data_IF_305954637630
#
_entry.id   IF_305954637630
#
_cell.length_a   1.000
_cell.length_b   1.000
_cell.length_c   1.000
_cell.angle_alpha   90.00
_cell.angle_beta   90.00
_cell.angle_gamma   90.00
#
_symmetry.space_group_name_H-M   'P 1'
#
loop_
_entity.id
_entity.type
_entity.pdbx_description
1 polymer ?
#
# COMPACT_ATOMS: atom_id res chain seq x y z
N UNK A 1 5.89 6.89 6.71
CA UNK A 1 4.97 6.23 7.15
C UNK A 1 3.68 6.21 6.54
N UNK A 2 3.71 5.19 5.38
CA UNK A 2 2.39 5.17 4.60
C UNK A 2 1.42 3.56 4.06
N UNK A 3 0.47 3.67 3.66
CA UNK A 3 0.16 2.45 3.58
C UNK A 3 -0.62 2.75 1.55
N UNK A 4 -0.19 1.47 0.79
CA UNK A 4 -0.73 1.60 -0.61
C UNK A 4 -1.82 0.51 -0.56
N UNK A 5 -2.74 1.63 -1.00
CA UNK A 5 -4.39 1.27 -0.40
C UNK A 5 -5.06 0.91 -1.68
N UNK A 6 -6.00 -0.46 -2.31
CA UNK A 6 -6.45 -0.94 -2.97
C UNK A 6 -5.67 -0.75 -4.61
N UNK A 7 -4.60 -1.69 -4.53
CA UNK A 7 -3.22 -1.92 -5.11
C UNK A 7 -3.52 -3.82 -5.09
N UNK A 8 -3.66 -4.26 -5.95
CA UNK A 8 -3.75 -5.61 -5.99
C UNK A 8 -2.90 -6.42 -6.76
N UNK A 9 -1.67 -5.65 -6.91
CA UNK A 9 -0.55 -6.10 -7.46
C UNK A 9 -0.62 -7.21 -9.19
N UNK A 10 -1.35 -6.82 -9.68
CA UNK A 10 -1.55 -7.62 -11.24
C UNK A 10 -0.14 -7.27 -11.79
N UNK A 11 0.12 -8.27 -12.37
CA UNK A 11 1.83 -8.07 -12.81
C UNK A 11 2.53 -7.82 -12.13
N UNK A 12 2.54 -7.65 -11.10
CA UNK A 12 3.63 -6.38 -10.64
C UNK A 12 3.79 -4.94 -10.25
N UNK A 13 2.34 -4.68 -10.38
CA UNK A 13 2.15 -3.05 -10.06
C UNK A 13 2.42 -2.59 -8.78
N UNK A 14 2.14 -3.04 -8.38
CA UNK A 14 2.41 -2.86 -6.76
C UNK A 14 3.96 -2.89 -5.94
N UNK A 15 4.65 -3.68 -6.41
CA UNK A 15 5.90 -3.66 -6.31
C UNK A 15 6.46 -2.19 -7.04
N UNK A 16 6.41 -2.21 -8.25
CA UNK A 16 6.98 -0.70 -8.93
C UNK A 16 6.19 0.56 -8.45
N UNK A 17 5.30 0.24 -7.80
CA UNK A 17 4.66 1.98 -7.41
C UNK A 17 5.02 1.92 -5.89
N UNK A 18 5.76 1.07 -5.26
CA UNK A 18 6.30 1.23 -4.21
C UNK A 18 8.16 1.21 -4.11
N UNK A 19 8.63 0.95 -5.29
CA UNK A 19 9.88 1.37 -5.52
C UNK A 19 10.30 3.03 -5.68
N UNK A 20 9.18 3.54 -6.22
CA UNK A 20 9.06 4.64 -6.20
C UNK A 20 8.72 5.44 -4.93
N UNK A 21 7.67 5.14 -4.11
CA UNK A 21 7.48 5.47 -3.09
C UNK A 21 8.69 5.27 -2.03
N UNK A 22 9.37 4.75 -1.75
CA UNK A 22 10.32 4.31 -0.94
C UNK A 22 11.81 5.10 -1.73
N UNK A 23 11.96 5.08 -2.87
CA UNK A 23 12.76 6.16 -3.77
C UNK A 23 13.09 7.64 -3.06
N UNK A 24 11.42 7.85 -3.29
CA UNK A 24 10.98 9.19 -2.75
C UNK A 24 11.38 9.58 -0.81
N UNK A 25 11.49 8.32 -0.11
CA UNK A 25 12.20 8.13 1.13
C UNK A 25 10.91 7.80 1.80
N UNK A 26 10.01 7.99 1.27
CA UNK A 26 8.95 7.05 2.24
C UNK A 26 8.95 5.81 2.86
N UNK A 27 8.59 5.18 4.08
CA UNK A 27 8.51 3.87 4.30
C UNK A 27 6.97 3.53 3.53
N UNK A 28 7.20 2.57 3.30
CA UNK A 28 5.08 1.96 2.96
C UNK A 28 5.58 0.44 3.90
N UNK A 29 4.34 0.61 4.59
CA UNK A 29 4.54 -0.51 5.73
C UNK A 29 3.34 -1.45 5.44
N UNK A 30 2.64 -1.16 4.28
CA UNK A 30 1.50 -2.24 4.26
C UNK A 30 1.19 -2.11 2.72
N UNK A 31 0.56 -2.93 2.02
CA UNK A 31 0.01 -2.69 0.44
C UNK A 31 -1.31 -3.72 0.63
N UNK A 32 -2.26 -2.76 0.48
CA UNK A 32 -3.62 -3.63 0.17
C UNK A 32 -4.28 -3.71 -1.35
N UNK A 33 -4.29 -5.13 -1.55
CA UNK A 33 -4.04 -6.03 -0.98
C UNK A 33 -2.89 -7.11 -1.48
N UNK A 34 -2.41 -6.45 -2.65
CA UNK A 34 -2.02 -7.40 -3.79
C UNK A 34 -0.45 -7.95 -2.64
N UNK A 35 -0.05 -9.03 -2.82
CA UNK A 35 1.52 -9.14 -2.02
C UNK A 35 1.09 -8.48 -0.40
N UNK A 36 0.04 -7.87 0.13
CA UNK A 36 -0.29 -8.07 1.61
C UNK A 36 -0.06 -8.80 2.59
N UNK A 37 0.76 -9.13 3.43
CA UNK A 37 0.64 -10.18 4.38
C UNK A 37 -0.40 -9.38 5.89
N UNK A 38 -1.17 -10.40 6.59
CA UNK A 38 -2.42 -9.95 7.47
C UNK A 38 -1.01 -9.25 8.60
N UNK A 39 0.09 -9.45 9.20
CA UNK A 39 0.98 -8.88 9.90
C UNK A 39 0.74 -7.34 9.15
N UNK A 40 1.10 -6.62 8.09
CA UNK A 40 1.29 -5.70 7.52
C UNK A 40 -0.12 -4.83 7.68
N UNK A 41 -1.61 -5.76 7.39
CA UNK A 41 -2.58 -5.02 7.54
C UNK A 41 -3.08 -4.42 8.69
N UNK A 42 -2.58 -5.12 9.85
CA UNK A 42 -2.64 -5.16 11.31
C UNK A 42 -2.13 -3.60 11.76
N UNK A 43 -1.08 -3.28 11.25
CA UNK A 43 -0.22 -2.34 11.42
C UNK A 43 -0.65 -0.97 10.74
N UNK A 44 -1.57 -1.39 9.68
CA UNK A 44 -1.98 0.01 8.87
C UNK A 44 -2.58 1.31 9.44
N UNK A 45 -3.24 0.80 11.03
CA UNK A 45 -3.71 1.97 11.78
C UNK A 45 -2.99 2.57 11.98
N UNK A 46 -1.35 2.81 11.87
CA UNK A 46 -0.31 3.46 12.34
C UNK A 46 0.34 4.24 11.73
N UNK A 47 -0.16 3.73 10.03
CA UNK A 47 0.49 4.83 9.23
C UNK A 47 0.36 6.44 9.28
N UNK A 48 1.20 7.28 8.53
CA UNK A 48 0.88 8.62 8.59
C UNK A 48 -0.31 9.00 7.41
N UNK A 49 -0.47 8.24 6.50
CA UNK A 49 -1.05 8.45 5.01
C UNK A 49 -1.89 7.40 4.44
N UNK A 50 -2.84 7.26 3.90
CA UNK A 50 -3.32 6.37 3.40
C UNK A 50 -3.45 6.54 1.99
N UNK A 51 -2.89 6.15 0.62
CA UNK A 51 -2.50 6.55 -0.51
C UNK A 51 -3.48 5.16 -1.85
N UNK A 52 -4.63 5.95 -1.73
CA UNK A 52 -5.65 5.12 -2.25
C UNK A 52 -5.48 5.31 -3.97
N UNK A 53 -5.03 4.24 -4.43
CA UNK A 53 -5.16 3.69 -5.95
C UNK A 53 -6.47 3.38 -6.60
N UNK A 54 -7.22 2.48 -6.14
CA UNK A 54 -8.42 1.63 -6.71
C UNK A 54 -9.35 2.29 -5.37
N UNK A 55 -9.98 3.95 -5.71
CA UNK A 55 -10.81 4.07 -4.56
C UNK A 55 -12.04 3.41 -4.65
N UNK A 56 -13.30 2.72 -6.06
CA UNK A 56 -14.26 2.18 -5.55
C UNK A 56 -13.72 0.91 -5.06
N UNK A 57 -13.04 0.35 -4.88
CA UNK A 57 -12.91 -1.15 -4.31
C UNK A 57 -12.46 -0.81 -2.64
N UNK A 58 -11.92 0.47 -2.21
CA UNK A 58 -11.70 0.85 -0.74
C UNK A 58 -11.88 2.04 -0.05
N UNK A 59 -12.99 2.60 -0.54
CA UNK A 59 -13.04 3.72 0.15
C UNK A 59 -13.59 4.24 1.33
N UNK A 60 -14.28 2.33 1.60
CA UNK A 60 -15.04 2.62 2.74
C UNK A 60 -14.45 1.17 3.75
#
# INVERSE_FOLDING_TARGET
DVAIIGDYNIGGDAWSSRILLEEMGLRVVAQWSGDGTINEMMQTPKVKLNLIHCYRSMNY
#
